data_IF_188762735609
#
_entry.id   IF_188762735609
#
_cell.length_a   1.000
_cell.length_b   1.000
_cell.length_c   1.000
_cell.angle_alpha   90.00
_cell.angle_beta   90.00
_cell.angle_gamma   90.00
#
_symmetry.space_group_name_H-M   'P 1'
#
loop_
_entity.id
_entity.type
_entity.pdbx_description
1 polymer ?
#
# COMPACT_ATOMS: atom_id res chain seq x y z
N UNK A 1 4.82 -21.56 0.47
CA UNK A 1 3.96 -20.25 -0.10
C UNK A 1 4.00 -19.64 0.97
N UNK A 2 3.85 -17.93 0.97
CA UNK A 2 3.79 -17.02 1.36
C UNK A 2 2.40 -16.19 1.92
N UNK A 3 2.12 -16.27 3.21
CA UNK A 3 0.63 -14.75 3.77
C UNK A 3 1.16 -13.76 4.52
N UNK A 4 0.85 -12.57 3.51
CA UNK A 4 2.08 -11.52 3.49
C UNK A 4 1.18 -9.99 3.76
N UNK A 5 1.33 -9.63 4.53
CA UNK A 5 0.37 -8.30 4.87
C UNK A 5 1.06 -7.17 3.86
N UNK A 6 0.06 -6.97 3.10
CA UNK A 6 0.59 -5.36 2.27
C UNK A 6 0.78 -4.23 2.89
N UNK A 7 0.74 -4.12 4.61
CA UNK A 7 0.25 -2.92 4.83
C UNK A 7 -1.12 -2.17 4.71
N UNK A 8 -1.27 -1.14 5.71
CA UNK A 8 -2.90 -0.58 5.67
C UNK A 8 -3.09 0.32 3.87
N UNK A 9 -2.46 0.82 3.48
CA UNK A 9 -2.53 1.43 2.12
C UNK A 9 -1.19 2.16 1.50
N UNK A 10 0.12 2.69 1.87
CA UNK A 10 0.89 3.05 1.92
C UNK A 10 1.61 2.15 1.27
N UNK A 11 2.35 1.90 0.26
CA UNK A 11 3.07 1.05 -0.08
C UNK A 11 4.49 1.13 0.77
N UNK A 12 4.88 2.06 1.01
CA UNK A 12 6.04 1.90 2.11
C UNK A 12 5.64 1.30 3.45
N UNK A 13 4.56 1.13 3.94
CA UNK A 13 4.36 -0.21 4.67
C UNK A 13 4.50 -1.59 4.83
N UNK A 14 4.64 -1.71 3.62
CA UNK A 14 5.42 -3.23 3.27
C UNK A 14 6.20 -3.32 4.27
N UNK A 15 6.30 -4.58 4.92
CA UNK A 15 7.92 -5.11 5.55
C UNK A 15 8.69 -5.79 4.43
N UNK A 16 9.72 -5.78 4.59
CA UNK A 16 11.31 -5.73 4.43
C UNK A 16 11.03 -7.28 3.65
N UNK A 17 10.43 -8.42 4.37
CA UNK A 17 9.98 -9.62 4.13
C UNK A 17 8.83 -9.95 2.74
N UNK A 18 7.96 -8.96 3.38
CA UNK A 18 6.79 -8.82 2.13
C UNK A 18 6.92 -8.61 1.15
N UNK A 19 8.05 -7.41 1.09
CA UNK A 19 8.67 -7.15 -0.46
C UNK A 19 9.46 -8.62 -1.09
N UNK A 20 10.23 -8.81 -0.44
CA UNK A 20 11.17 -9.72 -0.74
C UNK A 20 10.10 -10.97 -1.29
N UNK A 21 9.36 -11.42 -0.29
CA UNK A 21 8.47 -12.49 -1.77
C UNK A 21 8.01 -12.30 -2.65
N UNK A 22 7.40 -10.40 -2.55
CA UNK A 22 6.53 -10.49 -3.90
C UNK A 22 7.80 -10.55 -5.02
N UNK A 23 9.13 -9.60 -5.14
CA UNK A 23 9.94 -10.40 -5.94
C UNK A 23 10.14 -11.22 -6.29
N UNK A 24 9.93 -12.65 -5.77
CA UNK A 24 10.09 -13.69 -5.98
C UNK A 24 8.81 -14.80 -6.47
N UNK A 25 7.85 -14.09 -6.33
CA UNK A 25 6.40 -14.71 -6.65
C UNK A 25 6.64 -15.19 -8.08
N UNK A 26 6.08 -16.43 -8.29
CA UNK A 26 5.50 -17.01 -9.16
C UNK A 26 3.85 -16.31 -9.55
N UNK A 27 3.71 -16.45 -8.52
CA UNK A 27 1.64 -15.87 -8.44
C UNK A 27 1.86 -15.07 -7.39
N UNK A 28 0.52 -13.83 -7.49
CA UNK A 28 0.21 -13.40 -6.70
C UNK A 28 -0.94 -13.43 -6.54
N UNK A 29 -2.03 -13.77 -5.39
CA UNK A 29 -3.13 -13.45 -5.29
C UNK A 29 -3.48 -12.12 -3.91
N UNK A 30 -4.02 -11.60 -5.00
CA UNK A 30 -4.43 -10.00 -3.93
C UNK A 30 -5.86 -9.70 -3.68
N UNK A 31 -6.00 -9.08 -2.42
CA UNK A 31 -7.29 -8.62 -1.77
C UNK A 31 -7.98 -6.67 -2.47
N UNK A 32 -8.96 -6.67 -2.33
CA UNK A 32 -9.10 -5.20 -2.48
C UNK A 32 -8.39 -3.89 -2.07
N UNK A 33 -7.87 -3.97 -1.28
CA UNK A 33 -7.46 -2.73 -0.07
C UNK A 33 -6.01 -2.91 -0.36
N UNK A 34 -5.42 -3.52 -1.23
CA UNK A 34 -3.95 -3.99 -1.62
C UNK A 34 -3.50 -2.86 -2.62
N UNK A 35 -2.61 -1.77 -2.44
CA UNK A 35 -2.06 -0.71 -3.50
C UNK A 35 -1.34 -1.92 -4.84
N UNK A 36 -2.12 -1.25 -6.00
CA UNK A 36 -1.53 -1.85 -6.95
C UNK A 36 -0.20 -1.44 -7.28
N UNK A 37 0.69 -0.31 -6.65
CA UNK A 37 1.92 -0.21 -6.59
C UNK A 37 3.07 -1.36 -6.27
N UNK A 38 2.40 -1.69 -5.07
CA UNK A 38 3.31 -3.35 -4.13
C UNK A 38 3.30 -4.07 -5.46
N UNK A 39 2.24 -4.20 -6.78
CA UNK A 39 2.30 -4.99 -8.08
C UNK A 39 3.40 -5.19 -8.83
N UNK A 40 3.79 -3.72 -8.97
CA UNK A 40 5.21 -3.36 -9.64
C UNK A 40 5.90 -4.11 -9.60
N UNK A 41 6.57 -4.54 -8.17
CA UNK A 41 7.67 -5.61 -7.85
C UNK A 41 7.53 -6.62 -7.75
N UNK A 42 6.23 -7.31 -8.88
CA UNK A 42 6.46 -8.69 -8.92
C UNK A 42 6.96 -8.68 -10.06
N UNK A 43 7.84 -9.62 -10.86
CA UNK A 43 8.25 -10.47 -11.97
C UNK A 43 7.38 -9.95 -12.70
N UNK A 44 7.78 -9.86 -14.09
CA UNK A 44 7.30 -9.71 -15.48
C UNK A 44 6.50 -11.03 -15.97
N UNK A 45 7.06 -12.08 -15.25
CA UNK A 45 6.14 -13.61 -15.51
C UNK A 45 5.31 -13.88 -14.57
N UNK A 46 5.35 -13.44 -13.33
CA UNK A 46 4.43 -13.26 -12.09
C UNK A 46 3.33 -13.46 -12.57
N UNK A 47 2.36 -14.49 -12.50
CA UNK A 47 0.61 -14.49 -12.34
C UNK A 47 0.12 -13.84 -11.61
N UNK A 48 -0.91 -12.58 -11.73
CA UNK A 48 -1.73 -11.58 -10.87
C UNK A 48 -2.75 -11.66 -10.87
N UNK A 49 -3.55 -12.26 -9.63
CA UNK A 49 -4.92 -12.84 -9.61
C UNK A 49 -5.59 -12.05 -8.41
N UNK A 50 -6.59 -11.08 -8.92
CA UNK A 50 -7.42 -10.53 -8.09
C UNK A 50 -8.53 -11.58 -7.32
N UNK A 51 -8.72 -11.04 -6.11
CA UNK A 51 -8.99 -11.87 -5.14
C UNK A 51 -10.27 -11.29 -4.22
N UNK A 52 -10.15 -10.16 -4.30
CA UNK A 52 -11.26 -9.01 -3.87
C UNK A 52 -12.50 -9.06 -3.69
N UNK A 53 -13.32 -8.89 -3.12
CA UNK A 53 -15.06 -8.41 -3.09
C UNK A 53 -15.64 -7.03 -3.29
N UNK A 54 -15.26 -6.99 -4.65
CA UNK A 54 -16.62 -5.84 -5.36
C UNK A 54 -17.96 -6.28 -5.43
N UNK A 55 -18.90 -5.27 -5.14
CA UNK A 55 -20.24 -5.69 -5.45
C UNK A 55 -20.62 -5.85 -6.34
N UNK A 56 -20.02 -5.67 -7.48
CA UNK A 56 -20.33 -5.99 -9.12
C UNK A 56 -19.24 -6.77 -9.80
N UNK A 57 -18.45 -7.69 -9.06
CA UNK A 57 -17.83 -8.30 -10.06
C UNK A 57 -17.36 -9.91 -9.52
N UNK A 58 -17.71 -10.73 -10.31
CA UNK A 58 -17.83 -11.99 -9.59
C UNK A 58 -16.83 -12.95 -9.15
N UNK A 59 -16.88 -12.36 -7.64
CA UNK A 59 -15.85 -12.71 -6.99
C UNK A 59 -15.98 -13.93 -6.46
N UNK A 60 -14.82 -14.61 -6.07
CA UNK A 60 -14.21 -16.00 -5.53
C UNK A 60 -14.51 -16.02 -4.53
N UNK A 61 -15.26 -17.04 -3.67
CA UNK A 61 -15.52 -17.30 -2.77
C UNK A 61 -14.23 -18.35 -1.94
N UNK A 62 -14.50 -17.72 -0.76
CA UNK A 62 -13.21 -18.16 0.38
C UNK A 62 -12.53 -19.50 -0.25
N UNK A 63 -13.42 -20.41 -0.43
CA UNK A 63 -13.28 -22.05 -0.70
C UNK A 63 -12.28 -22.01 -2.19
N UNK A 64 -12.81 -20.96 -3.45
CA UNK A 64 -12.22 -20.83 -4.34
C UNK A 64 -10.67 -20.86 -4.18
N UNK A 65 -10.63 -19.54 -3.43
CA UNK A 65 -9.37 -18.98 -3.41
C UNK A 65 -8.49 -19.86 -2.44
N UNK A 66 -8.71 -20.83 -0.99
CA UNK A 66 -8.16 -21.69 -0.81
C UNK A 66 -7.35 -22.58 -2.00
N UNK A 67 -8.33 -23.52 -2.81
CA UNK A 67 -8.20 -24.33 -3.54
C UNK A 67 -7.59 -23.57 -4.21
N UNK A 68 -7.76 -22.85 -5.10
CA UNK A 68 -6.63 -21.91 -6.05
C UNK A 68 -4.99 -22.24 -5.33
N UNK A 69 -4.94 -21.20 -4.18
CA UNK A 69 -3.45 -21.49 -3.61
C UNK A 69 -3.06 -22.59 -3.44
N UNK A 70 -3.82 -23.41 -2.66
CA UNK A 70 -3.68 -25.06 -2.88
C UNK A 70 -3.14 -25.79 -4.09
N UNK A 71 -3.45 -25.49 -4.89
CA UNK A 71 -3.00 -26.37 -6.11
C UNK A 71 -1.83 -25.57 -7.16
N UNK A 72 -1.67 -24.15 -6.84
CA UNK A 72 -0.56 -23.21 -7.09
C UNK A 72 0.48 -23.39 -6.60
N UNK A 73 0.49 -24.06 -5.33
CA UNK A 73 1.66 -24.82 -4.30
C UNK A 73 2.38 -25.76 -4.90
N UNK A 74 0.93 -26.56 -4.64
CA UNK A 74 1.81 -28.42 -5.21
C UNK A 74 2.31 -28.61 -6.59
N UNK A 75 1.33 -27.48 -7.12
CA UNK A 75 2.34 -27.39 -8.27
C UNK A 75 3.72 -26.96 -8.45
N UNK A 76 4.45 -26.85 -7.35
CA UNK A 76 5.95 -26.32 -7.36
C UNK A 76 6.09 -24.63 -7.13
N UNK A 77 4.94 -23.83 -7.56
CA UNK A 77 4.90 -22.47 -7.63
C UNK A 77 5.12 -21.99 -6.25
N UNK A 78 6.18 -21.18 -6.60
CA UNK A 78 5.69 -19.57 -5.01
C UNK A 78 5.05 -19.23 -4.89
N UNK A 79 3.76 -19.21 -4.33
CA UNK A 79 2.84 -18.25 -4.19
C UNK A 79 2.88 -17.65 -3.31
N UNK A 80 2.69 -15.84 -3.39
CA UNK A 80 2.13 -15.13 -2.62
C UNK A 80 0.56 -14.95 -2.63
N UNK A 81 0.03 -14.69 -1.41
CA UNK A 81 -1.20 -14.25 -1.12
C UNK A 81 -1.31 -12.67 -0.12
N UNK A 82 -1.38 -11.98 -0.90
CA UNK A 82 -0.93 -10.39 -0.17
C UNK A 82 -2.19 -10.04 -0.40
N UNK A 83 -2.44 -9.69 1.75
CA UNK A 83 -3.61 -9.01 1.95
C UNK A 83 -3.69 -8.02 2.68
N UNK A 84 -4.09 -6.73 2.63
CA UNK A 84 -4.39 -5.95 3.06
C UNK A 84 -4.34 -5.99 4.35
N UNK A 85 -3.75 -4.67 5.41
CA UNK A 85 -2.73 -4.70 7.13
C UNK A 85 -2.25 -5.98 6.78
N UNK A 86 -2.69 -6.51 8.14
CA UNK A 86 -2.14 -7.96 8.71
C UNK A 86 -2.77 -8.95 8.42
N UNK A 87 -1.91 -10.07 7.38
CA UNK A 87 -3.12 -11.48 7.67
C UNK A 87 -3.82 -11.86 8.87
N UNK A 88 -3.41 -11.76 9.66
CA UNK A 88 -3.76 -12.59 10.91
C UNK A 88 -4.96 -11.01 11.86
N UNK A 89 -4.66 -10.47 11.96
CA UNK A 89 -5.55 -8.85 12.44
C UNK A 89 -7.04 -9.28 11.51
N UNK A 90 -8.21 -10.08 11.04
CA UNK A 90 -9.53 -9.19 10.48
C UNK A 90 -9.68 -9.73 9.47
N UNK A 91 -8.08 -10.50 8.61
CA UNK A 91 -7.93 -10.58 7.61
C UNK A 91 -7.94 -11.63 7.04
N UNK A 92 -8.69 -12.97 7.93
CA UNK A 92 -8.93 -14.00 7.87
C UNK A 92 -7.51 -15.26 6.92
N UNK A 93 -6.51 -14.93 7.33
CA UNK A 93 -5.00 -15.59 6.82
C UNK A 93 -4.83 -16.67 8.15
N UNK A 94 -5.91 -16.62 9.16
CA UNK A 94 -6.13 -18.09 9.77
C UNK A 94 -6.44 -19.04 9.24
N UNK A 95 -8.14 -18.69 8.80
CA UNK A 95 -8.94 -19.64 8.06
C UNK A 95 -7.49 -20.17 6.78
N UNK A 96 -7.19 -19.17 6.13
CA UNK A 96 -6.26 -19.66 4.64
C UNK A 96 -5.12 -20.64 5.46
N UNK A 97 -4.38 -20.85 6.11
CA UNK A 97 -3.21 -21.44 7.05
C UNK A 97 -3.45 -22.62 7.12
N UNK A 98 -5.07 -22.84 7.86
CA UNK A 98 -5.52 -24.04 8.42
C UNK A 98 -5.56 -25.16 6.82
N UNK A 99 -6.44 -24.46 6.15
CA UNK A 99 -6.69 -25.15 4.74
C UNK A 99 -5.22 -25.43 4.09
N UNK A 100 -4.48 -24.40 4.22
CA UNK A 100 -2.62 -25.02 3.69
C UNK A 100 -2.39 -25.91 4.58
N UNK A 101 -1.96 -26.10 5.74
CA UNK A 101 -2.21 -26.95 6.81
C UNK A 101 -2.45 -28.26 6.42
N UNK A 102 -4.05 -28.31 6.54
CA UNK A 102 -4.75 -29.81 5.76
C UNK A 102 -4.16 -30.40 4.54
N UNK A 103 -4.09 -29.33 3.97
CA UNK A 103 -3.33 -30.02 2.29
C UNK A 103 -2.16 -30.20 2.45
N UNK A 104 -1.24 -30.32 3.40
CA UNK A 104 0.24 -30.49 3.47
C UNK A 104 0.90 -29.15 2.68
N UNK A 105 0.47 -28.17 2.26
CA UNK A 105 1.70 -27.33 1.87
C UNK A 105 2.14 -26.30 3.18
N UNK A 106 3.53 -26.53 2.32
CA UNK A 106 4.40 -25.82 3.64
C UNK A 106 4.36 -24.04 3.75
N UNK A 107 3.47 -23.21 3.87
CA UNK A 107 3.99 -21.78 4.04
C UNK A 107 4.63 -20.84 5.09
N UNK A 108 4.78 -19.81 4.80
CA UNK A 108 5.49 -18.63 5.84
C UNK A 108 3.70 -17.51 6.00
N UNK A 109 4.02 -17.54 6.92
CA UNK A 109 3.46 -15.73 7.28
C UNK A 109 4.74 -14.53 7.68
N UNK A 110 3.89 -13.51 6.75
CA UNK A 110 4.67 -12.49 6.88
C UNK A 110 3.51 -11.39 7.52
N UNK A 111 4.17 -11.01 8.54
CA UNK A 111 2.96 -9.97 9.17
C UNK A 111 3.51 -8.73 8.54
N UNK A 112 2.28 -7.66 8.46
CA UNK A 112 1.94 -6.35 8.23
C UNK A 112 1.93 -5.53 9.08
N UNK A 113 1.96 -4.21 8.73
CA UNK A 113 1.64 -3.22 9.64
C UNK A 113 0.21 -3.06 9.56
N UNK A 114 -0.74 -3.15 10.65
CA UNK A 114 -2.18 -2.76 11.25
C UNK A 114 -2.74 -1.77 10.15
N UNK A 115 -3.98 -1.70 10.35
CA UNK A 115 -4.67 -0.25 9.93
C UNK A 115 -4.66 -0.17 11.32
N UNK A 116 -4.97 -0.93 12.14
CA UNK A 116 -5.62 -0.41 13.86
C UNK A 116 -4.74 0.06 14.36
N UNK A 117 -3.34 -0.15 14.09
CA UNK A 117 -2.21 1.00 14.74
C UNK A 117 -1.79 2.16 13.34
N UNK A 118 -1.27 1.85 12.45
CA UNK A 118 -0.88 2.63 11.49
C UNK A 118 -1.77 3.87 10.59
N UNK A 119 -3.26 3.58 10.92
CA UNK A 119 -4.34 4.27 10.03
C UNK A 119 -4.38 5.61 11.41
N UNK A 120 -4.53 5.66 12.72
CA UNK A 120 -4.23 6.34 13.80
C UNK A 120 -3.39 7.29 13.93
N UNK A 121 -1.90 6.29 13.67
CA UNK A 121 -0.59 7.16 13.61
C UNK A 121 -0.31 7.95 12.50
N UNK A 122 -1.12 8.03 11.23
CA UNK A 122 -0.99 8.64 10.32
C UNK A 122 -2.31 9.88 10.05
N UNK A 123 -2.89 10.20 11.18
CA UNK A 123 -4.05 11.07 11.96
C UNK A 123 -3.43 11.39 12.63
N UNK A 124 -2.13 11.59 13.37
CA UNK A 124 -1.25 11.90 14.81
C UNK A 124 -2.03 11.22 15.93
N UNK A 125 -2.94 10.10 16.01
CA UNK A 125 -3.87 9.97 17.12
C UNK A 125 -3.18 8.67 17.20
N UNK A 126 -1.61 8.66 18.64
CA UNK A 126 -1.28 7.38 19.22
C UNK A 126 -2.29 6.46 19.89
N UNK A 127 -2.51 5.10 19.27
CA UNK A 127 -3.65 4.32 20.61
C UNK A 127 -3.13 3.79 21.60
N UNK A 128 -1.85 4.73 22.14
CA UNK A 128 -1.74 4.52 23.67
C UNK A 128 -1.07 5.80 23.94
N UNK A 129 -1.01 6.19 25.36
CA UNK A 129 -0.09 7.38 25.46
C UNK A 129 -0.24 7.28 27.37
N UNK A 130 0.93 7.27 28.04
CA UNK A 130 1.40 6.76 28.96
C UNK A 130 0.39 7.55 30.01
N UNK A 131 -0.29 8.79 29.54
CA UNK A 131 -0.89 9.50 30.37
C UNK A 131 -2.43 9.62 30.07
N UNK A 132 -2.80 8.91 29.11
CA UNK A 132 -4.15 9.29 28.57
C UNK A 132 -4.86 7.69 28.76
N UNK A 133 -4.22 6.51 27.68
CA UNK A 133 -4.34 5.27 28.02
C UNK A 133 -2.75 4.20 27.90
N UNK A 134 -2.91 3.19 28.83
CA UNK A 134 -2.65 2.23 28.62
C UNK A 134 -2.85 0.67 28.60
N UNK A 135 -4.40 0.87 27.83
CA UNK A 135 -4.83 -0.26 27.17
C UNK A 135 -5.64 0.43 26.00
N UNK A 136 -5.29 -0.90 24.94
CA UNK A 136 -5.75 -0.61 23.66
C UNK A 136 -6.46 -2.19 22.99
N UNK A 137 -8.20 -1.81 22.72
CA UNK A 137 -9.06 -3.06 22.20
C UNK A 137 -9.29 -2.95 20.45
N UNK A 138 -8.71 -3.88 19.92
CA UNK A 138 -9.64 -3.94 18.58
C UNK A 138 -10.33 -4.58 18.25
N UNK A 139 -11.51 -4.19 17.63
CA UNK A 139 -12.48 -5.22 17.70
C UNK A 139 -12.76 -4.55 15.94
N UNK A 140 -13.80 -5.34 15.19
CA UNK A 140 -14.38 -5.74 14.30
C UNK A 140 -15.84 -5.05 14.64
N UNK A 141 -16.56 -3.78 13.39
CA UNK A 141 -17.51 -3.66 13.20
C UNK A 141 -18.43 -4.32 12.66
N UNK A 142 -18.21 -5.02 12.19
CA UNK A 142 -18.83 -6.36 11.10
C UNK A 142 -18.70 -7.75 11.36
N UNK A 143 -19.68 -8.54 11.96
CA UNK A 143 -19.61 -9.92 12.56
C UNK A 143 -19.81 -10.45 11.09
N UNK A 144 -19.71 -12.17 11.08
CA UNK A 144 -20.11 -12.66 10.23
C UNK A 144 -21.98 -12.06 10.24
N UNK A 145 -22.12 -12.06 8.80
CA UNK A 145 -23.77 -11.74 8.61
C UNK A 145 -24.76 -12.54 9.51
N UNK A 146 -24.47 -14.43 9.47
CA UNK A 146 -24.90 -15.48 9.76
C UNK A 146 -24.89 -15.53 11.25
N UNK A 147 -24.43 -14.44 11.94
CA UNK A 147 -24.52 -15.08 13.10
C UNK A 147 -25.51 -13.98 14.10
N UNK A 148 -26.34 -14.66 14.30
CA UNK A 148 -27.40 -13.50 15.21
C UNK A 148 -27.16 -12.43 16.29
N UNK A 149 -26.19 -13.27 17.19
CA UNK A 149 -25.63 -12.44 18.18
C UNK A 149 -24.16 -12.12 18.24
N UNK A 150 -24.04 -10.91 18.43
CA UNK A 150 -22.73 -9.82 18.39
C UNK A 150 -21.87 -10.47 19.67
N UNK A 151 -21.04 -11.34 19.07
CA UNK A 151 -19.60 -11.44 19.79
C UNK A 151 -19.00 -10.96 20.58
N UNK A 152 -18.99 -9.60 20.66
CA UNK A 152 -18.62 -8.44 20.94
C UNK A 152 -19.21 -8.43 22.71
N UNK A 153 -18.56 -8.28 23.70
CA UNK A 153 -18.62 -7.72 24.91
C UNK A 153 -19.08 -6.48 24.90
N UNK A 154 -19.48 -5.70 25.01
CA UNK A 154 -20.00 -4.00 25.02
C UNK A 154 -19.47 -3.26 26.09
N UNK A 155 -19.98 -4.22 27.32
CA UNK A 155 -19.68 -3.69 28.75
C UNK A 155 -18.61 -3.96 28.89
N UNK A 156 -17.83 -5.03 28.82
CA UNK A 156 -16.41 -4.79 28.81
C UNK A 156 -16.12 -3.60 27.87
N UNK A 157 -15.63 -3.99 26.99
CA UNK A 157 -14.81 -2.67 25.89
C UNK A 157 -15.24 -1.00 26.65
N UNK A 158 -16.58 -1.24 26.88
CA UNK A 158 -16.79 0.08 27.20
C UNK A 158 -16.24 0.65 28.41
N UNK A 159 -15.81 -0.42 29.96
CA UNK A 159 -15.94 -0.12 31.12
C UNK A 159 -14.02 -0.54 31.29
N UNK A 160 -13.81 -1.06 30.17
CA UNK A 160 -12.06 -1.83 30.50
C UNK A 160 -11.15 -1.13 29.99
N UNK A 161 -11.51 -0.59 28.62
CA UNK A 161 -10.82 0.27 28.04
C UNK A 161 -10.47 1.46 27.34
N UNK A 162 -9.18 1.60 27.73
CA UNK A 162 -8.96 3.35 27.47
C UNK A 162 -8.81 3.59 26.14
N UNK A 163 -8.65 3.00 24.93
CA UNK A 163 -9.20 3.00 23.40
C UNK A 163 -9.49 1.82 22.99
N UNK A 164 -10.47 2.31 22.44
CA UNK A 164 -11.08 1.37 21.30
C UNK A 164 -10.65 1.58 20.08
N UNK A 165 -9.87 0.45 19.49
CA UNK A 165 -10.39 1.16 17.91
C UNK A 165 -10.94 0.02 17.12
N UNK A 166 -11.94 0.38 16.42
CA UNK A 166 -12.86 -0.40 15.61
C UNK A 166 -12.71 -0.73 14.09
N UNK A 167 -12.21 -1.42 13.40
CA UNK A 167 -12.25 -1.76 12.02
C UNK A 167 -13.63 -1.83 11.67
N UNK A 168 -13.99 -1.71 10.22
CA UNK A 168 -15.23 -2.12 9.40
C UNK A 168 -16.07 -1.36 10.30
N UNK A 169 -16.12 -0.67 11.14
CA UNK A 169 -17.79 -0.16 12.03
C UNK A 169 -18.16 0.95 11.10
N UNK A 170 -18.12 0.98 9.82
CA UNK A 170 -18.62 2.61 9.18
C UNK A 170 -19.92 2.25 9.27
N UNK A 171 -20.55 1.41 8.85
CA UNK A 171 -21.99 0.84 8.57
C UNK A 171 -22.75 0.20 10.40
N UNK A 172 -22.01 0.40 10.77
CA UNK A 172 -22.80 -0.10 12.38
C UNK A 172 -22.05 0.72 13.06
N UNK A 173 -21.78 1.77 13.15
CA UNK A 173 -21.09 3.64 13.84
C UNK A 173 -22.53 3.97 15.03
N UNK A 174 -23.46 3.86 14.22
CA UNK A 174 -24.61 4.50 14.80
C UNK A 174 -24.94 3.10 16.45
N UNK A 175 -25.07 2.03 16.20
CA UNK A 175 -25.54 1.07 17.09
C UNK A 175 -23.91 0.84 18.17
N UNK A 176 -22.61 1.23 17.30
CA UNK A 176 -21.43 0.98 18.29
C UNK A 176 -21.35 2.34 19.26
N UNK A 177 -21.82 3.27 19.09
CA UNK A 177 -21.54 4.37 19.75
C UNK A 177 -23.13 4.44 20.67
N UNK A 178 -24.30 3.82 20.30
CA UNK A 178 -25.43 3.58 21.43
C UNK A 178 -24.75 2.40 22.63
N UNK A 179 -24.35 1.31 22.02
CA UNK A 179 -23.46 0.64 22.97
C UNK A 179 -22.64 0.91 23.90
N UNK A 180 -21.71 1.64 23.46
CA UNK A 180 -20.26 1.93 24.01
C UNK A 180 -21.32 3.27 25.65
N UNK A 181 -22.21 3.53 25.43
CA UNK A 181 -22.76 4.82 25.73
C UNK A 181 -24.23 4.11 26.60
N UNK A 182 -24.68 3.42 26.67
CA UNK A 182 -25.36 2.71 27.47
C UNK A 182 -24.51 1.91 28.36
N UNK A 183 -23.43 1.04 28.40
CA UNK A 183 -22.57 0.95 28.88
C UNK A 183 -21.23 2.06 29.37
N UNK A 184 -21.63 3.23 29.57
CA UNK A 184 -21.23 4.14 30.76
C UNK A 184 -20.08 4.94 29.98
N UNK A 185 -19.66 4.96 28.90
CA UNK A 185 -18.99 5.85 28.38
C UNK A 185 -19.53 7.39 28.23
N UNK A 186 -19.33 8.18 28.28
CA UNK A 186 -19.55 9.73 28.48
C UNK A 186 -19.75 9.69 26.76
N UNK A 187 -20.98 10.79 26.89
CA UNK A 187 -21.40 11.52 25.26
C UNK A 187 -20.16 12.35 24.89
N UNK A 188 -19.42 12.83 26.16
CA UNK A 188 -18.48 13.92 25.52
C UNK A 188 -17.20 12.86 25.18
N UNK A 189 -16.79 11.85 25.24
CA UNK A 189 -15.59 10.76 25.06
C UNK A 189 -15.39 11.04 23.83
N UNK A 190 -14.28 11.64 23.37
CA UNK A 190 -13.81 12.05 21.77
C UNK A 190 -13.45 10.65 20.71
N UNK A 191 -14.06 11.16 19.78
CA UNK A 191 -14.09 9.83 18.44
C UNK A 191 -12.81 10.39 17.01
N UNK A 192 -12.40 9.74 16.84
CA UNK A 192 -12.04 10.05 15.59
C UNK A 192 -12.64 9.05 14.30
N UNK A 193 -12.99 9.50 13.07
CA UNK A 193 -12.81 8.31 12.01
C UNK A 193 -12.32 8.69 10.88
N UNK A 194 -11.45 7.75 10.40
CA UNK A 194 -10.03 8.13 9.57
C UNK A 194 -10.39 7.28 8.37
N UNK A 195 -10.83 7.52 7.24
CA UNK A 195 -11.21 6.91 5.91
C UNK A 195 -9.76 7.28 5.01
N UNK A 196 -9.60 6.56 4.56
CA UNK A 196 -8.58 6.54 3.51
C UNK A 196 -7.17 6.53 4.14
N UNK A 197 -6.95 6.10 5.34
CA UNK A 197 -5.66 5.88 6.24
C UNK A 197 -4.50 5.98 5.68
N UNK A 198 -3.68 6.19 5.66
CA UNK A 198 -2.09 6.42 4.89
C UNK A 198 -1.61 6.84 4.06
N UNK A 199 -3.13 6.86 2.93
CA UNK A 199 -3.00 7.69 1.56
C UNK A 199 -3.13 9.19 1.71
N UNK A 200 -2.69 9.87 0.79
CA UNK A 200 -2.83 11.26 0.32
C UNK A 200 -4.29 11.55 0.31
N UNK A 201 -5.20 10.64 -0.12
CA UNK A 201 -6.72 11.15 0.11
C UNK A 201 -6.95 10.99 1.45
N UNK A 202 -6.53 10.88 2.39
CA UNK A 202 -6.68 10.57 3.80
C UNK A 202 -7.52 11.56 4.41
N UNK A 203 -8.82 11.28 4.95
CA UNK A 203 -9.62 12.53 5.40
C UNK A 203 -10.07 11.61 6.98
N UNK A 204 -9.73 12.95 7.91
CA UNK A 204 -9.86 12.75 9.58
C UNK A 204 -11.15 13.47 9.87
N UNK A 205 -12.46 12.47 10.64
CA UNK A 205 -13.32 13.30 11.08
C UNK A 205 -12.95 13.29 12.50
N UNK A 206 -13.24 14.20 13.25
CA UNK A 206 -12.92 14.54 15.02
C UNK A 206 -14.17 15.23 15.84
N UNK A 207 -14.84 14.29 16.57
CA UNK A 207 -16.32 14.64 16.92
C UNK A 207 -16.22 14.34 18.46
N UNK A 208 -17.11 13.59 19.26
CA UNK A 208 -17.25 12.95 20.69
C UNK A 208 -18.44 11.78 19.99
N UNK A 209 -18.66 10.76 21.10
CA UNK A 209 -19.88 9.72 20.98
C UNK A 209 -21.04 10.09 20.61
N UNK A 210 -21.66 11.95 21.37
CA UNK A 210 -22.89 12.38 20.98
C UNK A 210 -22.87 13.17 19.41
N UNK A 211 -21.76 13.17 18.67
CA UNK A 211 -21.34 13.64 17.71
C UNK A 211 -21.72 13.16 16.24
N UNK A 212 -20.30 12.58 16.46
CA UNK A 212 -19.47 12.14 15.40
C UNK A 212 -20.72 10.48 13.92
N UNK A 213 -21.86 10.71 14.70
CA UNK A 213 -22.87 9.22 14.00
C UNK A 213 -23.59 10.44 12.94
N UNK A 214 -23.78 11.77 13.82
CA UNK A 214 -24.17 12.99 12.63
C UNK A 214 -23.34 13.83 11.73
N UNK A 215 -22.01 13.86 12.16
CA UNK A 215 -21.35 14.12 11.57
C UNK A 215 -20.01 13.40 10.02
N UNK A 216 -20.19 12.19 10.96
CA UNK A 216 -20.25 11.19 9.52
C UNK A 216 -21.02 10.78 8.42
N UNK A 217 -22.65 10.87 8.35
CA UNK A 217 -23.53 11.03 7.70
C UNK A 217 -23.54 12.44 6.77
N UNK A 218 -23.06 13.62 7.37
CA UNK A 218 -22.99 14.59 6.51
C UNK A 218 -22.28 14.90 6.24
N UNK A 219 -20.88 14.26 5.88
CA UNK A 219 -19.76 14.34 5.37
C UNK A 219 -19.37 13.11 4.52
N UNK A 220 -20.33 12.18 4.61
CA UNK A 220 -20.62 11.15 3.44
C UNK A 220 -19.17 10.13 3.67
N UNK A 221 -18.62 9.98 4.75
CA UNK A 221 -17.65 8.93 5.19
C UNK A 221 -18.03 7.48 4.23
N UNK A 222 -17.11 6.98 3.76
CA UNK A 222 -17.36 5.58 3.13
C UNK A 222 -16.10 4.70 3.56
N UNK A 223 -16.45 3.58 3.24
CA UNK A 223 -15.27 2.85 3.80
C UNK A 223 -14.32 2.82 2.85
N UNK A 224 -13.10 1.88 3.08
CA UNK A 224 -12.26 1.83 3.79
C UNK A 224 -11.88 3.02 5.13
N UNK A 225 -12.73 2.51 5.97
CA UNK A 225 -12.03 3.87 7.26
C UNK A 225 -12.08 2.57 8.98
N UNK A 226 -10.99 3.72 9.90
CA UNK A 226 -10.80 3.20 10.93
C UNK A 226 -11.28 4.55 12.30
N UNK A 227 -12.07 3.76 12.74
CA UNK A 227 -12.75 4.39 14.34
C UNK A 227 -11.71 4.66 15.36
N UNK A 228 -11.64 5.21 16.06
CA UNK A 228 -10.95 5.75 17.44
C UNK A 228 -11.59 6.19 18.30
N UNK A 229 -12.08 5.63 19.23
CA UNK A 229 -12.47 6.21 20.59
C UNK A 229 -11.73 6.02 22.03
N UNK A 230 -11.68 7.55 22.31
CA UNK A 230 -10.53 7.27 23.56
C UNK A 230 -10.06 8.91 23.67
N UNK A 231 -9.83 9.28 24.98
CA UNK A 231 -8.64 10.74 24.74
C UNK A 231 -7.98 10.62 23.98
N UNK A 232 -6.98 9.33 23.75
CA UNK A 232 -5.68 9.85 22.84
C UNK A 232 -6.11 10.77 21.25
N UNK A 233 -7.57 10.87 20.85
CA UNK A 233 -8.09 11.46 20.10
C UNK A 233 -7.21 13.35 20.18
N UNK A 234 -7.51 13.55 21.23
CA UNK A 234 -7.37 15.16 21.82
C UNK A 234 -5.84 15.21 20.93
N UNK A 235 -5.13 14.40 21.04
CA UNK A 235 -3.51 14.28 20.86
C UNK A 235 -3.41 14.66 19.25
N UNK A 236 -4.65 14.57 18.26
CA UNK A 236 -4.83 14.84 16.67
C UNK A 236 -3.87 16.51 16.40
N UNK A 237 -4.62 17.22 17.72
CA UNK A 237 -4.16 18.70 17.17
C UNK A 237 -2.68 19.14 17.27
N UNK A 238 -2.12 18.70 17.98
CA UNK A 238 -0.63 18.70 18.16
C UNK A 238 0.27 17.46 17.00
N UNK A 239 -0.48 16.31 16.64
CA UNK A 239 0.60 15.56 16.16
C UNK A 239 0.05 14.79 14.55
N UNK A 240 -1.10 15.73 13.72
CA UNK A 240 -1.28 15.67 13.10
C UNK A 240 -0.30 16.25 11.39
N UNK A 241 1.43 15.06 11.54
CA UNK A 241 1.90 15.58 10.71
C UNK A 241 1.85 15.14 9.49
N UNK A 242 0.99 13.99 9.02
CA UNK A 242 0.82 13.59 7.62
C UNK A 242 0.09 14.47 6.85
N UNK A 243 -1.46 15.01 7.10
CA UNK A 243 -1.93 15.89 6.70
C UNK A 243 -1.71 17.28 6.51
N UNK A 244 -0.59 17.76 7.14
CA UNK A 244 -0.01 18.92 7.42
C UNK A 244 1.65 18.88 6.00
N UNK A 245 1.75 17.79 5.17
CA UNK A 245 3.02 17.68 4.33
C UNK A 245 2.23 18.50 3.34
N UNK A 246 3.06 19.29 2.77
CA UNK A 246 3.10 20.24 1.60
C UNK A 246 2.08 19.96 0.16
N UNK A 247 2.28 18.62 0.16
CA UNK A 247 1.87 18.47 -1.08
C UNK A 247 0.36 17.24 -0.52
N UNK A 248 -0.18 17.04 0.72
CA UNK A 248 -0.81 16.47 0.96
C UNK A 248 -2.29 16.87 0.18
N UNK A 249 -3.43 15.62 -0.28
CA UNK A 249 -4.39 15.68 -0.95
C UNK A 249 -4.30 16.46 -2.64
N UNK A 250 -2.79 16.42 -2.88
CA UNK A 250 -2.72 17.08 -4.20
C UNK A 250 -2.40 15.70 -5.39
N UNK A 251 -3.35 15.54 -6.35
CA UNK A 251 -3.12 14.56 -7.18
C UNK A 251 -2.05 15.09 -8.18
N UNK A 252 -0.93 14.58 -8.72
CA UNK A 252 -0.28 14.98 -9.56
C UNK A 252 0.31 13.98 -10.90
N UNK A 253 0.28 14.34 -11.84
CA UNK A 253 0.74 13.01 -12.90
C UNK A 253 1.78 13.44 -13.13
N UNK A 254 3.19 12.37 -12.80
CA UNK A 254 4.18 12.53 -13.86
C UNK A 254 4.53 11.42 -15.49
N UNK A 255 4.61 12.21 -16.02
CA UNK A 255 4.72 11.83 -17.68
C UNK A 255 6.24 11.94 -17.98
N UNK A 256 7.27 11.44 -17.58
CA UNK A 256 8.28 11.35 -17.59
C UNK A 256 8.62 9.59 -18.16
N UNK A 257 9.89 9.49 -18.83
CA UNK A 257 10.33 8.18 -19.20
C UNK A 257 9.98 7.01 -17.88
N UNK A 258 10.23 5.66 -17.80
CA UNK A 258 9.90 5.21 -16.77
C UNK A 258 10.98 5.07 -15.84
N UNK A 259 12.30 5.06 -16.26
CA UNK A 259 13.55 5.19 -15.71
C UNK A 259 13.52 6.71 -14.62
N UNK A 260 12.68 7.60 -14.98
CA UNK A 260 12.45 9.04 -14.22
C UNK A 260 11.52 9.38 -13.47
N UNK A 261 10.64 8.54 -13.59
CA UNK A 261 9.36 8.84 -13.40
C UNK A 261 9.42 8.11 -11.98
N UNK A 262 9.84 7.11 -11.44
CA UNK A 262 10.05 6.69 -10.19
C UNK A 262 10.58 7.62 -9.47
N UNK A 263 11.63 8.13 -10.00
CA UNK A 263 12.51 8.83 -8.75
C UNK A 263 11.73 10.36 -8.02
N UNK A 264 10.64 10.93 -9.20
CA UNK A 264 10.22 12.51 -8.86
C UNK A 264 9.28 12.13 -8.80
N UNK A 265 8.24 10.73 -8.90
CA UNK A 265 7.08 9.93 -7.98
C UNK A 265 7.66 10.15 -6.29
N UNK A 266 8.28 9.22 -6.14
CA UNK A 266 8.86 9.16 -4.75
C UNK A 266 9.10 10.11 -3.76
N UNK A 267 9.63 11.21 -4.44
CA UNK A 267 10.10 12.43 -3.95
C UNK A 267 8.58 13.12 -3.82
N UNK A 268 7.73 13.27 -4.57
CA UNK A 268 6.48 13.95 -4.49
C UNK A 268 5.62 13.13 -3.37
N UNK A 269 5.66 12.00 -3.70
CA UNK A 269 4.70 10.77 -2.93
C UNK A 269 5.35 11.34 -0.87
N UNK A 270 6.80 11.42 -0.76
CA UNK A 270 6.97 11.98 0.33
C UNK A 270 6.94 12.80 0.74
N UNK A 271 6.60 14.34 -0.17
CA UNK A 271 5.76 15.52 0.34
C UNK A 271 4.44 15.40 0.20
N UNK A 272 3.73 13.87 0.19
CA UNK A 272 2.19 13.86 0.50
C UNK A 272 1.21 13.69 -0.18
N UNK A 273 1.78 13.93 -1.75
CA UNK A 273 1.45 13.60 -2.99
C UNK A 273 0.54 12.25 -3.45
N UNK A 274 -0.54 12.43 -4.06
CA UNK A 274 -0.94 11.09 -4.61
C UNK A 274 -0.29 11.45 -6.43
N UNK A 275 0.71 10.43 -6.64
CA UNK A 275 1.64 10.46 -7.97
C UNK A 275 0.60 9.46 -9.11
N UNK A 276 0.37 9.71 -9.82
CA UNK A 276 -0.14 8.80 -11.30
C UNK A 276 1.08 9.03 -12.02
N UNK A 277 1.79 7.84 -11.79
CA UNK A 277 2.75 7.68 -13.33
C UNK A 277 2.31 7.34 -14.75
N UNK A 278 2.28 8.53 -15.25
CA UNK A 278 1.81 8.05 -16.92
C UNK A 278 2.78 7.88 -17.75
N UNK A 279 3.77 7.29 -18.15
CA UNK A 279 5.07 7.34 -18.81
C UNK A 279 4.46 7.64 -20.78
N UNK A 280 4.02 8.81 -20.89
CA UNK A 280 3.69 9.28 -22.41
C UNK A 280 5.26 9.03 -23.44
N UNK A 281 5.91 8.39 -23.10
CA UNK A 281 7.28 8.69 -24.07
C UNK A 281 8.21 7.27 -23.74
N UNK A 282 8.15 6.56 -24.53
CA UNK A 282 9.42 5.41 -24.71
C UNK A 282 10.19 5.58 -25.58
N UNK A 283 11.36 5.50 -25.10
CA UNK A 283 12.92 5.71 -25.58
C UNK A 283 13.35 4.35 -26.30
N UNK A 284 12.57 4.16 -27.73
CA UNK A 284 13.54 3.12 -28.52
C UNK A 284 14.59 3.05 -28.99
N UNK A 285 15.49 2.84 -29.23
CA UNK A 285 16.44 2.79 -30.50
C UNK A 285 16.14 2.84 -31.64
N UNK A 286 16.57 3.89 -32.60
CA UNK A 286 16.29 3.60 -33.86
C UNK A 286 16.88 2.50 -34.64
N UNK A 287 16.56 1.93 -35.33
CA UNK A 287 17.10 1.03 -36.07
C UNK A 287 18.33 1.12 -36.75
N UNK A 288 19.52 0.47 -36.76
CA UNK A 288 20.44 0.90 -37.51
C UNK A 288 21.13 1.08 -38.64
N UNK A 289 21.16 1.91 -39.18
CA UNK A 289 21.47 2.20 -40.98
C UNK A 289 22.51 1.99 -41.30
N UNK A 290 23.72 1.78 -40.08
CA UNK A 290 25.10 1.57 -40.21
C UNK A 290 25.48 2.91 -39.84
N UNK A 291 24.82 3.47 -39.66
CA UNK A 291 25.74 5.24 -39.89
C UNK A 291 26.65 5.07 -38.19
N UNK A 292 26.57 4.46 -37.25
CA UNK A 292 26.95 4.79 -35.95
C UNK A 292 28.36 3.70 -36.17
N UNK A 293 28.39 2.73 -36.89
CA UNK A 293 29.64 1.70 -37.33
C UNK A 293 30.08 2.77 -38.22
N UNK A 294 29.84 3.73 -39.44
CA UNK A 294 30.80 4.05 -40.11
C UNK A 294 31.33 4.88 -39.44
N UNK A 295 30.62 5.68 -38.97
CA UNK A 295 31.21 7.04 -37.64
C UNK A 295 32.07 6.40 -37.09
N UNK A 296 32.25 5.75 -36.17
CA UNK A 296 32.97 5.02 -35.48
C UNK A 296 34.81 4.53 -35.87
N UNK A 297 33.95 4.17 -36.98
CA UNK A 297 35.25 3.84 -37.67
C UNK A 297 36.04 4.95 -38.24
N UNK A 298 35.73 6.29 -38.56
CA UNK A 298 36.04 7.27 -39.10
C UNK A 298 36.44 8.37 -37.78
N UNK A 299 35.72 8.04 -37.05
CA UNK A 299 36.07 8.50 -35.41
C UNK A 299 37.23 9.88 -35.44
N UNK A 300 38.28 9.52 -35.67
CA UNK A 300 39.61 10.06 -36.10
C UNK A 300 39.24 11.13 -36.78
N UNK A 301 38.27 11.25 -37.57
CA UNK A 301 38.23 12.98 -38.40
C UNK A 301 37.22 13.92 -37.65
N UNK A 302 37.00 13.34 -36.33
CA UNK A 302 36.06 14.66 -35.47
C UNK A 302 36.79 15.05 -34.15
N UNK A 303 37.04 16.29 -34.22
CA UNK A 303 37.85 16.71 -32.84
C UNK A 303 36.63 16.72 -32.07
N UNK A 304 35.58 16.66 -31.72
CA UNK A 304 34.69 17.01 -31.25
C UNK A 304 33.57 15.68 -30.71
N UNK A 305 33.15 15.40 -29.94
CA UNK A 305 32.27 14.51 -29.57
C UNK A 305 31.11 14.69 -28.78
N UNK A 306 29.92 15.33 -29.20
CA UNK A 306 28.69 15.92 -27.83
C UNK A 306 27.82 14.79 -27.80
N UNK A 307 27.56 14.65 -26.58
CA UNK A 307 26.44 14.39 -25.94
C UNK A 307 25.26 15.53 -25.40
N UNK A 308 24.09 15.62 -26.46
CA UNK A 308 22.88 16.11 -26.07
C UNK A 308 21.82 15.80 -24.68
N UNK A 309 21.95 14.68 -24.26
CA UNK A 309 21.44 14.47 -23.44
C UNK A 309 22.05 13.05 -22.57
N UNK A 310 21.40 12.81 -20.98
CA UNK A 310 22.19 11.77 -20.77
C UNK A 310 21.61 10.12 -21.26
N UNK A 311 20.68 9.97 -21.76
CA UNK A 311 20.13 8.92 -22.51
C UNK A 311 21.35 8.49 -23.95
N UNK A 312 21.84 9.79 -24.76
CA UNK A 312 22.63 9.44 -25.89
C UNK A 312 24.28 8.35 -25.35
N UNK A 313 24.32 8.86 -23.86
CA UNK A 313 25.36 8.30 -23.56
C UNK A 313 24.81 6.61 -23.14
N UNK A 314 23.91 6.58 -22.76
CA UNK A 314 23.33 5.26 -22.40
C UNK A 314 23.64 4.68 -23.37
N UNK A 315 23.00 4.63 -24.38
CA UNK A 315 22.38 4.49 -25.76
C UNK A 315 23.91 4.20 -26.12
N UNK A 316 24.74 5.25 -26.29
CA UNK A 316 26.42 5.10 -26.89
C UNK A 316 27.10 3.77 -26.21
N UNK A 317 27.31 3.76 -24.96
CA UNK A 317 27.72 2.78 -24.70
C UNK A 317 26.87 1.14 -25.04
N UNK A 318 25.60 1.23 -24.83
CA UNK A 318 25.11 -0.03 -25.69
C UNK A 318 25.83 -0.50 -27.00
N UNK A 319 25.66 0.36 -27.92
CA UNK A 319 26.28 0.15 -29.31
C UNK A 319 27.39 -0.05 -29.39
N UNK A 320 28.49 0.60 -28.30
CA UNK A 320 29.84 0.65 -28.62
C UNK A 320 30.16 -1.25 -27.85
N UNK A 321 29.17 -1.35 -26.57
CA UNK A 321 29.31 -3.26 -26.57
C UNK A 321 28.95 -3.96 -27.70
N UNK A 322 28.30 -3.73 -28.45
CA UNK A 322 27.45 -4.41 -29.78
C UNK A 322 28.75 -4.37 -30.71
N UNK A 323 29.49 -3.25 -30.53
CA UNK A 323 30.59 -3.07 -31.52
C UNK A 323 31.76 -4.15 -31.21
N UNK A 324 31.50 -4.18 -30.39
CA UNK A 324 32.77 -5.06 -29.18
C UNK A 324 33.88 -4.11 -28.66
N UNK A 325 33.69 -2.97 -28.93
CA UNK A 325 34.66 -1.56 -28.72
C UNK A 325 34.15 -1.45 -27.52
N UNK A 326 34.93 0.09 -26.68
CA UNK A 326 34.91 0.64 -25.53
C UNK A 326 35.29 2.00 -25.72
N UNK A 327 35.32 2.70 -24.40
CA UNK A 327 35.21 4.43 -24.32
C UNK A 327 36.80 4.65 -25.07
N UNK A 328 38.10 3.63 -24.93
CA UNK A 328 38.97 4.28 -25.66
C UNK A 328 39.24 4.61 -26.54
N UNK A 329 38.31 4.19 -27.73
CA UNK A 329 37.80 4.99 -29.50
C UNK A 329 37.83 6.25 -28.72
N UNK A 330 37.38 6.76 -28.14
CA UNK A 330 37.25 8.63 -27.98
C UNK A 330 38.90 8.97 -27.45
N UNK A 331 40.28 8.69 -27.55
CA UNK A 331 40.93 8.94 -27.15
C UNK A 331 41.89 10.12 -27.94
N UNK A 332 41.95 11.29 -27.46
CA UNK A 332 42.22 12.42 -28.46
C UNK A 332 41.00 13.34 -29.30
N UNK A 333 39.82 12.60 -28.62
CA UNK A 333 38.66 13.84 -29.22
C UNK A 333 38.67 14.55 -27.93
N UNK A 334 37.60 15.81 -28.18
CA UNK A 334 37.15 16.66 -26.94
C UNK A 334 36.05 16.16 -26.85
N UNK A 335 35.17 16.34 -25.64
CA UNK A 335 33.78 15.35 -25.32
C UNK A 335 33.09 16.74 -25.19
N UNK A 336 32.21 16.95 -25.17
CA UNK A 336 30.91 18.23 -24.66
C UNK A 336 29.63 17.78 -24.27
N UNK A 337 29.04 18.41 -23.13
CA UNK A 337 27.84 17.89 -23.04
C UNK A 337 27.05 18.72 -22.74
N UNK A 338 25.61 18.66 -23.56
CA UNK A 338 24.19 19.60 -23.06
C UNK A 338 23.91 19.18 -22.24
N UNK A 339 23.42 19.76 -20.66
CA UNK A 339 22.97 19.32 -19.45
C UNK A 339 21.70 19.57 -19.62
#
# INVERSE_FOLDING_TARGET
MYLVGAGPGDPGLITVKGLQALKQADMVVYDHLVSERLLDHCRPTAKIIYAGKEKDRHTKSQAQIERLLIRSAKAGKTVVRLKGGDPFLFGRGGEEALALTKARVPYDVVPGVTSAIAVPAYAGIPVTHRAMASSVAMVTGHEDPSKTDTSLHWRQLAAATDTLVVLMGVGTLGATVEQLMRHGQAATTPCAIIEWGTLPRQRTLIGTLSTIVRRCRSSGVRPPAVIVVGKVVRLRQHLAWFERKPLFGQRIVVTRPTDRADQLANQLEALGADVITLPAIELAPVESNGLFHRTLQQIEMFDWVFFTSPEGIHWFRRLLAKERQDLRVLFGRHIAAIG
#
